data_IF_219883092219
#
_entry.id   IF_219883092219
#
_cell.length_a   1.000
_cell.length_b   1.000
_cell.length_c   1.000
_cell.angle_alpha   90.00
_cell.angle_beta   90.00
_cell.angle_gamma   90.00
#
_symmetry.space_group_name_H-M   'P 1'
#
loop_
_entity.id
_entity.type
_entity.pdbx_description
1 polymer ?
#
# COMPACT_ATOMS: atom_id res chain seq x y z
N UNK A 1 19.71 8.17 -18.29
CA UNK A 1 18.53 8.06 -19.16
C UNK A 1 18.27 6.68 -18.57
N UNK A 2 16.80 6.25 -18.51
CA UNK A 2 15.93 5.67 -17.62
C UNK A 2 15.16 4.96 -18.63
N UNK A 3 14.45 3.77 -18.94
CA UNK A 3 13.97 3.06 -19.46
C UNK A 3 12.32 2.84 -19.32
N UNK A 4 11.53 3.14 -19.64
CA UNK A 4 9.87 2.42 -19.44
C UNK A 4 10.06 1.10 -19.07
N UNK A 5 9.77 0.52 -18.35
CA UNK A 5 9.44 -1.06 -17.87
C UNK A 5 8.10 -1.11 -19.10
N UNK A 6 8.21 -1.81 -20.06
CA UNK A 6 7.17 -2.25 -20.18
C UNK A 6 7.09 -3.98 -19.97
N UNK A 7 6.08 -3.84 -18.98
CA UNK A 7 5.85 -5.45 -18.59
C UNK A 7 4.61 -5.96 -19.76
N UNK A 8 3.94 -6.91 -20.30
CA UNK A 8 2.70 -7.69 -20.59
C UNK A 8 2.18 -7.27 -19.43
N UNK A 9 0.95 -6.95 -19.09
CA UNK A 9 0.00 -6.78 -18.09
C UNK A 9 -1.43 -6.97 -18.58
N UNK A 10 -2.42 -7.56 -17.80
CA UNK A 10 -3.90 -7.31 -18.22
C UNK A 10 -4.71 -6.81 -17.06
N UNK A 11 -5.46 -6.12 -17.49
CA UNK A 11 -6.26 -4.92 -16.36
C UNK A 11 -7.66 -6.31 -16.31
N UNK A 12 -7.65 -7.16 -14.80
CA UNK A 12 -8.67 -7.74 -14.34
C UNK A 12 -9.57 -6.91 -13.19
N UNK A 13 -10.29 -7.36 -12.65
CA UNK A 13 -10.67 -7.34 -11.44
C UNK A 13 -10.37 -8.39 -10.06
N UNK A 14 -9.52 -8.03 -9.64
CA UNK A 14 -9.01 -8.98 -8.51
C UNK A 14 -9.82 -9.34 -7.66
N UNK A 15 -11.15 -9.13 -7.45
CA UNK A 15 -12.12 -8.83 -6.04
C UNK A 15 -11.96 -8.14 -5.33
N UNK A 16 -12.81 -7.35 -4.51
CA UNK A 16 -12.55 -7.15 -2.94
C UNK A 16 -11.80 -7.01 -1.70
N UNK A 17 -9.97 -6.07 -1.84
CA UNK A 17 -9.46 -6.65 -0.87
C UNK A 17 -8.17 -7.25 -1.59
N UNK A 18 -8.53 -7.72 -2.76
CA UNK A 18 -7.36 -8.42 -3.24
C UNK A 18 -5.91 -7.59 -3.88
N UNK A 19 -6.12 -6.08 -3.65
CA UNK A 19 -4.83 -5.42 -4.08
C UNK A 19 -5.10 -4.75 -5.46
N UNK A 20 -4.24 -4.32 -5.81
CA UNK A 20 -3.85 -3.52 -7.41
C UNK A 20 -2.92 -4.60 -8.00
N UNK A 21 -2.40 -5.18 -7.50
CA UNK A 21 -1.40 -6.19 -8.77
C UNK A 21 -1.27 -7.74 -8.31
N UNK A 22 -0.82 -8.52 -9.56
CA UNK A 22 -0.96 -9.97 -8.18
C UNK A 22 -0.42 -10.83 -9.92
N UNK A 23 -0.01 -12.12 -9.75
CA UNK A 23 0.58 -12.71 -10.60
C UNK A 23 -0.73 -13.86 -11.78
N UNK A 24 -0.91 -13.37 -12.39
CA UNK A 24 -1.87 -14.54 -13.22
C UNK A 24 -1.58 -15.51 -12.81
N UNK A 25 -2.17 -17.01 -12.72
CA UNK A 25 -2.10 -17.83 -12.31
C UNK A 25 -1.45 -18.57 -11.14
N UNK A 26 -0.93 -17.55 -9.96
CA UNK A 26 -0.73 -17.94 -8.74
C UNK A 26 -1.77 -17.83 -8.19
N UNK A 27 -2.86 -18.82 -8.24
CA UNK A 27 -4.21 -18.41 -7.07
C UNK A 27 -4.25 -20.09 -6.64
N UNK A 28 -4.36 -19.75 -5.23
CA UNK A 28 -4.77 -20.82 -3.87
C UNK A 28 -5.94 -20.71 -3.69
N UNK A 29 -6.98 -21.60 -3.44
CA UNK A 29 -8.16 -21.32 -2.49
C UNK A 29 -9.23 -20.47 -3.13
N UNK A 30 -9.04 -20.00 -4.41
CA UNK A 30 -9.71 -18.58 -5.45
C UNK A 30 -9.11 -17.53 -5.00
N UNK A 31 -7.90 -17.24 -4.10
CA UNK A 31 -7.50 -16.00 -4.35
C UNK A 31 -5.93 -16.14 -4.46
N UNK A 32 -5.48 -14.61 -4.53
CA UNK A 32 -3.87 -14.60 -5.23
C UNK A 32 -3.17 -15.08 -4.53
N UNK A 33 -2.02 -15.74 -4.88
CA UNK A 33 -0.63 -16.56 -3.44
C UNK A 33 -0.09 -14.99 -3.45
N UNK A 34 0.08 -13.86 -3.87
CA UNK A 34 0.62 -12.49 -3.79
C UNK A 34 0.21 -11.53 -4.34
N UNK A 35 -0.28 -10.88 -3.65
CA UNK A 35 -0.96 -8.96 -3.78
C UNK A 35 0.08 -7.78 -3.51
N UNK A 36 0.21 -7.21 -3.96
CA UNK A 36 0.62 -5.57 -4.23
C UNK A 36 -0.43 -4.60 -4.17
N UNK A 37 -0.79 -3.82 -3.10
CA UNK A 37 -1.62 -2.92 -2.72
C UNK A 37 -0.55 -1.44 -2.83
N UNK A 38 -1.26 -0.62 -3.79
CA UNK A 38 -0.27 0.22 -4.31
C UNK A 38 -1.18 1.63 -4.25
N UNK A 39 -0.42 2.58 -2.61
CA UNK A 39 -1.12 3.87 -2.22
C UNK A 39 -0.56 4.91 -2.33
N UNK A 40 -1.10 6.58 -3.11
CA UNK A 40 -0.77 7.39 -2.62
C UNK A 40 -0.47 8.09 -1.52
N UNK A 41 0.24 8.84 -1.18
CA UNK A 41 0.08 10.19 0.16
C UNK A 41 -1.13 10.49 0.69
N UNK A 42 -2.14 11.00 -0.46
CA UNK A 42 -3.20 11.61 0.32
C UNK A 42 -3.93 10.39 0.47
N UNK A 43 -4.03 9.06 -0.60
CA UNK A 43 -4.86 8.06 -0.09
C UNK A 43 -4.79 7.60 1.42
N UNK A 44 -3.58 7.32 1.40
CA UNK A 44 -3.01 6.92 2.76
C UNK A 44 -3.25 7.42 4.09
N UNK A 45 -3.78 8.53 4.07
CA UNK A 45 -3.99 9.84 4.87
C UNK A 45 -5.84 9.48 5.00
N UNK A 46 -6.38 9.72 3.61
CA UNK A 46 -8.11 9.00 3.71
C UNK A 46 -8.09 8.08 4.18
N UNK A 47 -7.14 7.12 3.91
CA UNK A 47 -7.58 5.65 4.33
C UNK A 47 -7.60 5.25 5.68
N UNK A 48 -6.58 5.86 6.29
CA UNK A 48 -6.08 6.27 7.82
C UNK A 48 -7.19 6.89 8.94
N UNK A 49 -7.71 7.74 8.42
CA UNK A 49 -8.58 9.02 8.87
C UNK A 49 -9.86 8.66 9.30
N UNK A 50 -10.47 8.37 7.40
CA UNK A 50 -11.84 8.35 7.35
C UNK A 50 -12.44 6.38 6.84
N UNK A 51 -11.53 6.40 6.20
CA UNK A 51 -11.71 4.66 5.95
C UNK A 51 -11.05 3.84 6.46
N UNK A 52 -11.03 3.50 7.64
CA UNK A 52 -9.97 2.95 8.49
C UNK A 52 -10.35 1.16 8.57
N UNK A 53 -12.08 1.25 8.97
CA UNK A 53 -12.72 -0.26 9.30
C UNK A 53 -12.55 -0.62 7.74
N UNK A 54 -12.60 -0.30 6.62
CA UNK A 54 -12.80 -0.73 5.39
C UNK A 54 -11.35 -1.46 4.74
N UNK A 55 -10.13 0.00 5.27
CA UNK A 55 -9.10 -0.93 5.33
C UNK A 55 -8.39 -2.12 5.41
N UNK A 56 -9.14 -2.12 7.40
CA UNK A 56 -8.49 -3.22 8.28
C UNK A 56 -8.82 -4.41 8.05
N UNK A 57 -10.03 -4.27 6.76
CA UNK A 57 -10.81 -5.51 6.19
C UNK A 57 -9.86 -6.08 4.78
N UNK A 58 -9.39 -5.10 4.27
CA UNK A 58 -8.69 -5.05 3.01
C UNK A 58 -7.31 -5.91 3.46
N UNK A 59 -6.67 -4.98 4.45
CA UNK A 59 -5.43 -5.50 5.40
C UNK A 59 -5.65 -7.51 6.00
N UNK A 60 -7.18 -7.75 6.45
CA UNK A 60 -6.98 -8.87 6.83
C UNK A 60 -6.78 -9.99 5.70
N UNK A 61 -7.52 -9.43 4.31
CA UNK A 61 -7.47 -10.38 3.32
C UNK A 61 -6.24 -10.43 2.85
N UNK A 62 -5.80 -9.37 2.72
CA UNK A 62 -4.26 -9.26 2.45
C UNK A 62 -3.14 -9.86 3.39
N UNK A 63 -3.44 -10.12 4.87
CA UNK A 63 -2.67 -10.91 5.39
C UNK A 63 -2.78 -12.50 5.28
N UNK A 64 -4.27 -12.64 4.73
CA UNK A 64 -4.40 -14.33 4.51
C UNK A 64 -3.82 -15.07 3.07
N UNK A 65 -2.69 -14.21 2.15
CA UNK A 65 -2.06 -14.32 0.93
C UNK A 65 -0.81 -14.98 1.63
N UNK A 66 0.31 -15.30 0.88
CA UNK A 66 1.54 -16.16 1.48
C UNK A 66 2.76 -15.10 1.13
N UNK A 67 2.24 -13.77 0.26
CA UNK A 67 3.20 -12.43 0.44
C UNK A 67 2.18 -11.39 0.01
N UNK A 68 1.82 -10.46 0.76
CA UNK A 68 1.44 -9.08 0.30
C UNK A 68 2.08 -7.58 0.77
N UNK A 69 1.63 -6.80 0.30
CA UNK A 69 2.61 -5.58 -0.21
C UNK A 69 1.92 -4.30 -0.20
N UNK A 70 1.91 -3.32 1.25
CA UNK A 70 1.19 -2.19 0.75
C UNK A 70 2.54 -0.94 0.17
N UNK A 71 2.51 -0.70 -1.03
CA UNK A 71 3.58 0.48 -1.53
C UNK A 71 2.90 1.54 -1.23
N UNK A 72 3.47 2.43 -0.51
CA UNK A 72 3.33 4.21 -0.28
C UNK A 72 3.84 4.78 -1.04
N UNK A 73 3.47 5.64 -2.26
CA UNK A 73 4.01 6.73 -3.25
C UNK A 73 4.90 7.81 -2.73
N UNK A 74 5.12 7.89 -1.28
CA UNK A 74 6.16 8.63 -0.30
C UNK A 74 7.25 7.41 0.50
N UNK A 75 8.24 8.38 0.68
CA UNK A 75 9.39 7.98 2.05
C UNK A 75 8.48 8.71 2.97
N UNK A 76 8.64 8.14 4.28
CA UNK A 76 8.42 8.04 5.43
C UNK A 76 8.63 9.52 5.85
N UNK A 77 9.91 9.92 5.98
CA UNK A 77 9.36 11.45 6.00
C UNK A 77 8.63 12.45 5.49
N UNK A 78 8.41 12.06 3.89
CA UNK A 78 7.25 12.90 3.68
C UNK A 78 5.98 12.39 4.35
N UNK A 79 5.32 11.35 4.29
CA UNK A 79 4.51 10.85 5.47
C UNK A 79 4.29 11.57 6.43
N UNK A 80 5.45 11.79 7.86
CA UNK A 80 5.65 12.09 9.07
C UNK A 80 5.69 13.70 8.77
N UNK A 81 6.14 14.18 7.57
CA UNK A 81 5.48 16.03 6.94
C UNK A 81 4.57 16.26 6.50
N UNK A 82 3.48 14.89 6.05
CA UNK A 82 2.26 15.41 5.13
C UNK A 82 2.10 16.26 5.88
N UNK A 83 1.08 17.48 5.27
CA UNK A 83 -0.32 18.41 5.38
C UNK A 83 -1.14 18.56 3.93
N UNK A 84 -2.45 17.56 4.01
CA UNK A 84 -2.88 17.70 3.59
C UNK A 84 -3.71 18.60 2.71
N UNK A 85 -4.06 19.28 1.84
CA UNK A 85 -4.61 20.32 1.25
C UNK A 85 -5.84 21.01 2.17
N UNK A 86 -6.58 19.96 2.32
CA UNK A 86 -7.72 20.11 2.86
C UNK A 86 -7.52 20.77 4.69
N UNK A 87 -6.49 20.27 5.23
CA UNK A 87 -6.05 20.79 6.31
C UNK A 87 -5.80 22.02 5.97
N UNK A 88 -5.16 23.25 5.08
CA UNK A 88 -4.80 24.67 4.74
C UNK A 88 -5.86 24.66 4.85
N UNK A 89 -6.73 24.17 3.83
CA UNK A 89 -8.15 25.47 3.56
C UNK A 89 -9.18 25.12 4.91
N UNK A 90 -9.12 24.83 5.46
CA UNK A 90 -9.69 24.43 7.11
C UNK A 90 -8.92 25.11 7.74
N UNK A 91 -7.67 25.38 8.15
CA UNK A 91 -7.11 26.43 9.01
C UNK A 91 -6.73 25.59 10.32
N UNK A 92 -6.35 24.20 9.92
CA UNK A 92 -6.30 23.23 11.31
C UNK A 92 -4.76 23.78 11.75
N UNK A 93 -5.29 23.70 13.42
CA UNK A 93 -3.98 24.21 14.08
C UNK A 93 -2.96 22.97 13.90
N UNK A 94 -1.58 23.65 14.19
CA UNK A 94 -0.75 22.99 14.56
C UNK A 94 -0.44 21.56 15.38
N UNK A 95 -1.10 21.46 16.56
CA UNK A 95 -1.42 20.99 17.42
C UNK A 95 -2.21 19.32 16.83
N UNK A 96 -3.64 19.60 16.40
CA UNK A 96 -4.70 18.86 15.64
C UNK A 96 -3.62 18.44 14.68
N UNK A 97 -3.12 18.86 13.63
CA UNK A 97 -1.99 18.40 12.52
C UNK A 97 -0.61 17.21 13.10
N UNK A 98 -0.05 17.86 14.12
CA UNK A 98 0.90 16.52 14.95
C UNK A 98 0.00 15.30 15.22
N UNK A 99 -1.08 15.66 16.10
CA UNK A 99 -2.29 14.58 16.90
C UNK A 99 -2.35 14.01 15.48
N UNK A 100 -2.93 14.04 14.23
CA UNK A 100 -3.43 13.50 13.21
C UNK A 100 -2.06 12.67 12.48
N UNK A 101 -0.84 13.17 12.46
CA UNK A 101 0.46 12.20 12.22
C UNK A 101 0.81 11.49 12.77
N UNK A 102 0.68 11.60 14.38
CA UNK A 102 0.88 10.40 15.35
C UNK A 102 -0.24 9.74 15.25
N UNK A 103 -1.43 9.71 15.09
CA UNK A 103 -2.85 8.70 14.64
C UNK A 103 -1.97 8.07 13.84
N UNK A 104 -1.52 8.81 12.08
CA UNK A 104 -1.39 8.01 11.17
C UNK A 104 -0.24 7.10 11.33
N UNK A 105 1.16 7.47 11.80
CA UNK A 105 1.81 6.60 12.23
C UNK A 105 1.70 5.50 13.05
N UNK A 106 1.08 5.74 14.12
CA UNK A 106 1.15 4.65 15.15
C UNK A 106 -0.37 3.67 14.53
N UNK A 107 -0.96 4.22 13.53
CA UNK A 107 -1.74 2.87 12.82
C UNK A 107 -0.90 2.06 11.95
N UNK A 108 0.38 2.98 11.16
CA UNK A 108 0.61 2.11 10.07
C UNK A 108 1.58 0.74 11.20
N UNK A 109 2.32 1.57 12.04
CA UNK A 109 2.75 0.01 13.16
C UNK A 109 2.01 -1.00 13.41
N UNK A 110 1.14 -0.06 13.90
CA UNK A 110 -0.32 -0.85 14.83
C UNK A 110 -0.44 -2.28 13.74
N UNK A 111 -0.29 -1.95 12.18
CA UNK A 111 -0.90 -2.79 11.25
C UNK A 111 0.14 -3.66 10.63
N UNK A 112 1.27 -3.20 10.81
CA UNK A 112 2.21 -3.86 10.74
C UNK A 112 2.78 -5.27 10.95
N UNK A 113 2.32 -4.47 12.83
CA UNK A 113 2.77 -5.73 13.64
C UNK A 113 1.40 -6.79 13.73
N UNK A 114 0.38 -6.15 13.42
CA UNK A 114 -0.80 -7.37 13.66
C UNK A 114 -1.22 -7.78 12.37
N UNK A 115 -0.32 -7.32 11.23
CA UNK A 115 -0.90 -8.35 9.72
C UNK A 115 0.76 -8.56 9.74
N UNK A 116 1.62 -9.08 10.03
CA UNK A 116 2.79 -9.35 9.50
C UNK A 116 3.18 -9.80 8.23
N UNK A 117 2.12 -10.43 7.84
CA UNK A 117 2.42 -11.34 6.59
C UNK A 117 2.33 -10.18 4.94
N UNK A 118 1.47 -8.65 5.41
CA UNK A 118 1.35 -7.23 4.70
C UNK A 118 2.66 -6.53 5.21
N UNK A 119 4.04 -6.60 4.12
CA UNK A 119 4.88 -5.70 4.01
C UNK A 119 4.46 -4.45 3.85
N UNK A 120 5.42 -3.30 4.07
CA UNK A 120 4.85 -2.32 3.94
C UNK A 120 6.06 -1.22 3.19
N UNK A 121 6.28 -0.39 2.28
CA UNK A 121 7.20 -0.28 1.62
C UNK A 121 6.98 1.40 1.46
N UNK A 122 7.76 2.36 1.68
CA UNK A 122 7.58 3.76 1.98
C UNK A 122 8.83 4.49 0.70
N UNK A 123 8.66 4.49 -0.27
CA UNK A 123 9.02 4.56 -1.36
C UNK A 123 9.00 5.81 -2.63
N UNK A 124 9.54 6.45 -3.19
CA UNK A 124 9.54 7.86 -4.25
C UNK A 124 8.45 6.86 -5.22
N UNK A 125 7.57 7.76 -5.83
CA UNK A 125 6.44 7.67 -6.60
C UNK A 125 7.21 7.16 -7.74
N UNK A 126 8.63 7.56 -7.99
CA UNK A 126 8.67 6.94 -9.84
C UNK A 126 9.25 5.89 -9.27
N UNK A 127 9.56 4.80 -7.78
CA UNK A 127 10.06 3.86 -7.69
C UNK A 127 9.36 3.20 -7.21
N UNK A 128 8.16 3.15 -7.42
CA UNK A 128 6.76 2.31 -6.65
C UNK A 128 6.40 1.05 -8.19
N UNK A 129 6.32 1.38 -9.59
CA UNK A 129 6.19 0.68 -10.32
C UNK A 129 7.44 -0.65 -10.49
N UNK A 130 8.62 0.35 -9.92
CA UNK A 130 10.28 -0.30 -10.22
C UNK A 130 9.63 -1.44 -8.83
N UNK A 131 8.98 -1.16 -8.07
CA UNK A 131 9.21 -2.15 -6.76
C UNK A 131 8.28 -3.21 -6.91
N UNK A 132 7.07 -2.89 -7.50
CA UNK A 132 5.62 -3.17 -7.39
C UNK A 132 6.52 -4.62 -8.39
N UNK A 133 6.87 -4.22 -9.71
CA UNK A 133 7.64 -5.03 -10.85
C UNK A 133 8.29 -6.42 -10.07
N UNK A 134 9.57 -5.81 -9.52
CA UNK A 134 10.55 -6.44 -8.93
C UNK A 134 10.15 -7.39 -7.53
N UNK A 135 8.90 -7.18 -6.67
CA UNK A 135 8.66 -7.76 -5.86
C UNK A 135 7.79 -9.05 -6.59
N UNK A 136 6.89 -8.93 -7.54
CA UNK A 136 6.58 -9.57 -7.82
C UNK A 136 7.38 -10.83 -9.03
N UNK A 137 8.05 -10.33 -9.95
CA UNK A 137 9.15 -10.80 -10.59
C UNK A 137 9.83 -11.98 -9.51
N UNK A 138 10.54 -11.53 -8.82
CA UNK A 138 11.14 -12.18 -7.42
C UNK A 138 10.21 -13.61 -7.05
N UNK A 139 8.49 -12.97 -6.60
CA UNK A 139 7.96 -14.24 -5.93
C UNK A 139 7.59 -14.86 -6.95
N UNK A 140 7.63 -14.59 -8.46
CA UNK A 140 7.41 -15.58 -9.98
C UNK A 140 8.32 -16.65 -9.73
N UNK A 141 9.81 -16.26 -9.24
CA UNK A 141 11.12 -17.06 -9.98
C UNK A 141 11.32 -17.93 -8.66
N UNK A 142 10.50 -17.34 -7.63
CA UNK A 142 11.22 -18.64 -6.56
C UNK A 142 9.92 -19.47 -6.12
N UNK A 143 8.53 -19.44 -6.90
CA UNK A 143 7.52 -19.90 -6.75
C UNK A 143 7.16 -20.57 -8.17
N UNK A 144 7.13 -20.75 -8.94
CA UNK A 144 7.32 -21.30 -10.38
C UNK A 144 7.89 -23.27 -10.80
#
# INVERSE_FOLDING_TARGET
GQGTILVKYEWVSLGLGNGDYSIRGFIIAGKPRISIERKSLSDLYSTILSERDRFVRELEQLNSMEYAAVIVEAPMEKVLTYCPKYWKDNNISVEAQLSKRRSVMGSIYAWQLRYPTVRWWFVSRRYCPILCYRLLSVFYEENK
#
